data_IF_029165000390
#
_entry.id   IF_029165000390
#
_cell.length_a   1.000
_cell.length_b   1.000
_cell.length_c   1.000
_cell.angle_alpha   90.00
_cell.angle_beta   90.00
_cell.angle_gamma   90.00
#
_symmetry.space_group_name_H-M   'P 1'
#
loop_
_entity.id
_entity.type
_entity.pdbx_description
1 polymer ?
#
# COMPACT_ATOMS: atom_id res chain seq x y z
N UNK A 1 0.33 10.07 -18.62
CA UNK A 1 0.74 10.10 -17.72
C UNK A 1 0.61 8.40 -17.36
N UNK A 2 1.64 7.72 -16.75
CA UNK A 2 1.63 6.61 -16.05
C UNK A 2 0.37 6.24 -14.88
N UNK A 3 -0.48 6.04 -15.46
CA UNK A 3 -1.50 5.94 -14.95
C UNK A 3 -1.68 4.42 -14.29
N UNK A 4 -0.39 3.78 -14.72
CA UNK A 4 -0.50 2.25 -13.89
C UNK A 4 -0.21 2.09 -12.80
N UNK A 5 1.58 3.31 -11.84
CA UNK A 5 1.67 3.18 -11.05
C UNK A 5 0.58 3.33 -10.09
N UNK A 6 -0.52 4.77 -9.89
CA UNK A 6 -1.60 4.62 -8.98
C UNK A 6 -2.52 4.06 -8.91
N UNK A 7 -2.93 3.32 -10.01
CA UNK A 7 -3.66 1.93 -9.76
C UNK A 7 -3.17 0.66 -9.71
N UNK A 8 -1.79 0.42 -10.08
CA UNK A 8 -1.59 -0.52 -9.43
C UNK A 8 -1.45 -0.63 -7.52
N UNK A 9 -0.87 0.55 -7.01
CA UNK A 9 -1.15 0.49 -5.48
C UNK A 9 -2.77 0.51 -5.37
N UNK A 10 -3.42 1.36 -5.73
CA UNK A 10 -4.72 1.19 -5.27
C UNK A 10 -5.05 -0.10 -5.12
N UNK A 11 -5.19 -1.17 -6.28
CA UNK A 11 -5.46 -2.84 -6.23
C UNK A 11 -4.77 -3.33 -5.23
N UNK A 12 -3.70 -2.99 -5.15
CA UNK A 12 -2.56 -4.32 -4.19
C UNK A 12 -3.08 -3.40 -3.00
N UNK A 13 -3.62 -2.40 -2.11
CA UNK A 13 -4.11 -2.19 -1.22
C UNK A 13 -5.07 -2.73 -1.11
N UNK A 14 -6.14 -2.78 -1.92
CA UNK A 14 -7.12 -3.18 -2.13
C UNK A 14 -7.45 -4.95 -1.97
N UNK A 15 -6.32 -5.45 -1.66
CA UNK A 15 -6.68 -6.89 -2.10
C UNK A 15 -5.52 -7.44 -0.54
N UNK A 16 -5.28 -6.39 0.30
CA UNK A 16 -4.30 -7.00 1.39
C UNK A 16 -5.70 -6.46 2.60
N UNK A 17 -5.72 -7.21 3.53
CA UNK A 17 -6.68 -7.17 4.48
C UNK A 17 -6.34 -6.20 5.46
N UNK A 18 -7.21 -5.38 6.16
CA UNK A 18 -6.85 -4.06 7.22
C UNK A 18 -5.46 -4.51 8.44
N UNK A 19 -5.90 -5.69 8.92
CA UNK A 19 -4.85 -6.23 9.95
C UNK A 19 -3.68 -6.37 9.40
N UNK A 20 -3.46 -6.77 8.19
CA UNK A 20 -1.86 -6.87 7.80
C UNK A 20 -1.63 -5.40 6.81
N UNK A 21 -2.48 -4.11 6.78
CA UNK A 21 -2.03 -3.05 6.01
C UNK A 21 -0.59 -2.80 6.49
N UNK A 22 -0.69 -2.42 7.75
CA UNK A 22 0.28 -2.59 8.35
C UNK A 22 1.46 -2.74 8.51
N UNK A 23 1.21 -4.42 8.36
CA UNK A 23 2.69 -5.53 8.20
C UNK A 23 3.00 -4.75 6.93
N UNK A 24 2.47 -4.74 5.72
CA UNK A 24 2.77 -4.47 4.75
C UNK A 24 3.41 -2.72 4.26
N UNK A 25 2.52 -2.03 5.02
CA UNK A 25 2.83 -0.85 4.33
C UNK A 25 4.42 -0.03 5.13
N UNK A 26 4.67 -0.76 6.75
CA UNK A 26 5.79 -0.70 7.60
C UNK A 26 6.98 -0.94 6.57
N UNK A 27 7.09 -2.18 6.17
CA UNK A 27 8.45 -2.98 5.40
C UNK A 27 8.43 -1.97 4.30
N UNK A 28 7.40 -1.28 3.40
CA UNK A 28 7.30 -0.59 2.43
C UNK A 28 8.55 0.38 2.55
N UNK A 29 8.48 1.12 3.37
CA UNK A 29 9.59 2.12 3.66
C UNK A 29 9.43 3.08 2.64
N UNK A 30 8.16 3.03 2.14
CA UNK A 30 8.20 4.37 1.41
C UNK A 30 7.08 5.40 1.89
N UNK A 31 6.50 4.88 2.36
CA UNK A 31 5.87 6.03 3.80
C UNK A 31 6.54 6.38 4.91
N UNK A 32 6.58 7.72 5.53
CA UNK A 32 7.35 7.90 6.40
C UNK A 32 6.48 7.71 7.68
N UNK A 33 6.86 7.41 8.86
CA UNK A 33 6.25 6.74 9.94
C UNK A 33 5.02 8.21 10.20
N UNK A 34 5.40 9.55 10.01
CA UNK A 34 4.13 10.19 10.49
C UNK A 34 3.39 10.33 9.12
N UNK A 35 3.46 9.49 7.91
CA UNK A 35 2.54 9.85 6.88
C UNK A 35 1.60 8.42 7.24
N UNK A 36 1.89 7.53 7.89
CA UNK A 36 1.11 6.03 8.23
C UNK A 36 0.74 6.70 9.29
N UNK A 37 1.18 7.44 10.55
CA UNK A 37 -0.12 8.06 11.86
C UNK A 37 -1.10 8.98 11.22
N UNK A 38 -0.72 9.57 9.96
CA UNK A 38 -1.82 10.32 9.47
C UNK A 38 -2.63 9.26 8.49
N UNK A 39 -2.82 8.31 8.32
CA UNK A 39 -3.54 7.16 7.48
C UNK A 39 -4.03 6.73 8.67
N UNK A 40 -5.83 6.91 8.41
CA UNK A 40 -6.45 6.31 9.48
C UNK A 40 -6.96 4.44 9.22
N UNK A 41 -6.11 3.82 9.73
CA UNK A 41 -5.71 2.16 9.61
C UNK A 41 -7.54 1.97 10.29
N UNK A 42 -8.79 2.34 10.52
CA UNK A 42 -9.80 2.16 11.19
C UNK A 42 -10.98 2.32 10.17
N UNK A 43 -10.54 3.32 8.73
CA UNK A 43 -11.70 3.34 7.87
C UNK A 43 -11.42 2.17 7.00
N UNK A 44 -12.70 1.79 6.36
CA UNK A 44 -12.66 1.38 5.01
C UNK A 44 -11.47 0.77 3.82
N UNK A 45 -11.01 -0.03 3.74
CA UNK A 45 -10.23 -0.29 2.44
C UNK A 45 -10.55 0.60 1.47
N UNK A 46 -11.55 0.93 0.69
CA UNK A 46 -12.01 1.48 0.13
C UNK A 46 -12.11 2.91 0.14
N UNK A 47 -11.84 3.00 1.30
CA UNK A 47 -11.48 4.78 1.51
C UNK A 47 -10.42 4.98 1.90
N UNK A 48 -9.72 3.81 2.17
CA UNK A 48 -7.97 3.51 2.64
C UNK A 48 -7.13 3.92 1.28
N UNK A 49 -7.57 3.12 0.31
CA UNK A 49 -6.82 2.87 -0.85
C UNK A 49 -6.68 4.65 -1.50
N UNK A 50 -7.38 5.38 -2.00
CA UNK A 50 -7.41 6.54 -2.48
C UNK A 50 -6.08 7.61 -1.61
N UNK A 51 -6.63 7.03 -0.01
CA UNK A 51 -5.29 8.24 0.88
C UNK A 51 -4.07 7.86 0.79
N UNK A 52 -4.01 6.48 0.40
CA UNK A 52 -2.53 5.50 0.17
C UNK A 52 -2.19 6.47 -1.29
N UNK A 53 -2.67 6.15 -2.16
CA UNK A 53 -2.37 6.76 -3.47
C UNK A 53 -1.87 8.39 -3.47
N UNK A 54 -2.86 8.98 -2.82
CA UNK A 54 -2.45 10.20 -3.03
C UNK A 54 -0.57 11.00 -1.92
N UNK A 55 -0.59 9.95 -1.33
CA UNK A 55 0.35 10.40 -0.72
C UNK A 55 1.84 9.58 -1.67
N UNK A 56 1.47 8.69 -2.47
CA UNK A 56 2.26 8.22 -3.08
C UNK A 56 2.40 8.70 -4.69
N UNK A 57 1.74 9.37 -5.21
CA UNK A 57 1.32 10.21 -6.29
C UNK A 57 2.79 11.10 -6.58
N UNK A 58 2.94 11.74 -5.70
CA UNK A 58 4.08 12.99 -5.88
C UNK A 58 5.72 11.58 -6.06
N UNK A 59 5.94 10.79 -5.32
CA UNK A 59 6.97 10.17 -5.75
C UNK A 59 7.07 8.31 -5.91
N UNK A 60 6.11 8.16 -5.92
CA UNK A 60 6.06 6.24 -6.66
C UNK A 60 6.91 6.45 -8.06
N UNK A 61 8.01 5.46 -7.83
CA UNK A 61 7.77 5.55 -9.57
C UNK A 61 8.50 3.46 -9.45
N UNK A 62 8.91 2.87 -10.73
CA UNK A 62 8.65 1.34 -10.75
C UNK A 62 9.25 0.96 -10.07
N UNK A 63 10.50 1.08 -9.25
CA UNK A 63 10.88 0.34 -8.21
C UNK A 63 10.32 0.11 -7.02
N UNK A 64 9.57 1.80 -6.54
CA UNK A 64 8.73 1.36 -5.21
C UNK A 64 7.24 0.41 -5.10
N UNK A 65 6.76 0.33 -6.78
CA UNK A 65 5.53 -0.72 -7.24
C UNK A 65 6.30 -2.26 -6.70
N UNK A 66 7.57 -2.31 -7.50
CA UNK A 66 7.99 -3.35 -7.30
C UNK A 66 8.46 -4.12 -6.02
N UNK A 67 8.65 -3.01 -4.95
CA UNK A 67 9.03 -3.62 -3.57
C UNK A 67 7.50 -3.78 -2.84
N UNK A 68 6.85 -2.98 -3.24
CA UNK A 68 5.52 -3.29 -2.84
C UNK A 68 4.61 -4.88 -3.11
N UNK A 69 4.90 -5.05 -4.24
CA UNK A 69 4.79 -5.77 -4.50
C UNK A 69 5.20 -7.83 -4.20
N UNK A 70 6.54 -7.31 -3.70
CA UNK A 70 7.39 -8.04 -3.06
C UNK A 70 6.70 -8.61 -1.68
N UNK A 71 6.29 -7.18 -0.96
CA UNK A 71 5.97 -7.60 0.05
C UNK A 71 4.68 -8.01 0.40
N UNK A 72 4.05 -7.88 -0.56
CA UNK A 72 2.40 -8.00 -0.56
C UNK A 72 2.24 -9.52 -1.04
N UNK A 73 3.39 -10.11 -1.85
CA UNK A 73 3.39 -11.67 -2.22
C UNK A 73 3.75 -12.17 -0.55
N UNK A 74 4.33 -11.95 -0.37
CA UNK A 74 4.81 -12.74 1.12
C UNK A 74 3.90 -12.37 2.56
N UNK A 75 3.20 -11.63 2.02
CA UNK A 75 1.44 -11.05 3.37
C UNK A 75 0.67 -12.18 2.74
N UNK A 76 0.49 -11.99 2.08
CA UNK A 76 -0.71 -12.64 0.91
C UNK A 76 -0.47 -14.68 1.19
N UNK A 77 0.77 -14.95 0.94
CA UNK A 77 1.19 -16.03 0.86
C UNK A 77 1.14 -17.03 2.71
N UNK A 78 1.27 -15.76 3.31
CA UNK A 78 1.06 -16.63 5.27
C UNK A 78 -0.81 -16.20 5.11
N UNK A 79 -1.52 -15.81 4.08
CA UNK A 79 -3.31 -15.60 4.29
C UNK A 79 -3.44 -17.07 3.92
N UNK A 80 -2.67 -18.08 3.03
CA UNK A 80 -3.42 -19.46 1.70
C UNK A 80 -3.20 -20.64 3.03
N UNK A 81 -3.09 -20.45 4.28
CA UNK A 81 -2.51 -21.75 4.95
C UNK A 81 -4.13 -21.48 5.75
#
# INVERSE_FOLDING_TARGET
>A
MDETIPEFIRKTILKISMSEMMTVLKPWNFLSENQLQVLNFQQRKESFAPSVVLLCEKCAGLSHVALLDIICTQVLQHQKI
#
